data_IF_067268594298
#
_entry.id   IF_067268594298
#
_cell.length_a   1.000
_cell.length_b   1.000
_cell.length_c   1.000
_cell.angle_alpha   90.00
_cell.angle_beta   90.00
_cell.angle_gamma   90.00
#
_symmetry.space_group_name_H-M   'P 1'
#
loop_
_entity.id
_entity.type
_entity.pdbx_description
1 polymer ?
#
# COMPACT_ATOMS: atom_id res chain seq x y z
N UNK A 1 12.30 6.44 18.06
CA UNK A 1 13.71 5.79 18.19
C UNK A 1 13.48 5.27 16.71
N UNK A 2 14.60 4.97 15.94
CA UNK A 2 14.63 4.41 14.64
C UNK A 2 15.96 3.12 14.34
N UNK A 3 16.00 2.13 14.30
CA UNK A 3 16.48 1.17 14.69
C UNK A 3 17.01 -0.03 13.55
N UNK A 4 17.73 0.36 12.57
CA UNK A 4 17.99 -1.01 11.45
C UNK A 4 18.50 -2.40 12.04
N UNK A 5 17.42 -3.34 11.28
CA UNK A 5 18.10 -4.32 11.61
C UNK A 5 17.88 -5.39 10.34
N UNK A 6 19.12 -5.69 9.59
CA UNK A 6 19.41 -6.24 8.43
C UNK A 6 18.62 -5.21 7.05
N UNK A 7 17.79 -5.61 6.56
CA UNK A 7 17.43 -5.49 5.63
C UNK A 7 16.02 -4.82 6.00
N UNK A 8 15.82 -4.45 7.39
CA UNK A 8 14.18 -4.01 8.05
C UNK A 8 14.94 -2.64 8.92
N UNK A 9 13.98 -1.75 8.85
CA UNK A 9 14.01 -0.41 9.75
C UNK A 9 12.45 -0.65 10.72
N UNK A 10 13.14 -1.01 11.69
CA UNK A 10 12.02 -0.83 12.86
C UNK A 10 11.71 0.79 13.72
N UNK A 11 10.97 1.62 13.18
CA UNK A 11 10.33 2.68 14.44
C UNK A 11 9.50 2.36 15.29
N UNK A 12 9.62 3.09 16.12
CA UNK A 12 9.17 2.70 17.76
C UNK A 12 8.10 4.65 17.77
N UNK A 13 7.20 4.40 16.78
CA UNK A 13 6.49 5.15 16.79
C UNK A 13 4.59 4.70 16.25
N UNK A 14 3.50 5.36 16.49
CA UNK A 14 1.98 4.53 15.87
C UNK A 14 2.13 4.52 14.42
N UNK A 15 1.57 3.78 13.82
CA UNK A 15 1.15 3.65 12.25
C UNK A 15 0.50 5.00 11.80
N UNK A 16 -0.17 5.39 12.79
CA UNK A 16 -0.51 6.60 12.20
C UNK A 16 0.24 7.81 12.13
N UNK A 17 1.24 8.29 13.05
CA UNK A 17 2.00 9.11 12.97
C UNK A 17 2.80 8.86 12.31
N UNK A 18 3.51 7.53 11.79
CA UNK A 18 4.44 7.56 10.71
C UNK A 18 3.60 7.47 9.48
N UNK A 19 2.46 7.37 9.26
CA UNK A 19 1.70 7.36 7.70
C UNK A 19 1.64 9.19 7.24
N UNK A 20 1.71 10.30 8.63
CA UNK A 20 1.30 11.53 8.56
C UNK A 20 2.38 11.70 8.04
N UNK A 21 3.87 11.57 8.10
CA UNK A 21 5.37 11.86 8.39
C UNK A 21 5.82 11.35 6.88
N UNK A 22 4.89 10.47 6.32
CA UNK A 22 5.75 9.74 5.05
C UNK A 22 5.51 10.33 3.95
N UNK A 23 6.09 10.74 2.55
CA UNK A 23 6.00 11.17 1.39
C UNK A 23 4.32 11.10 0.92
N UNK A 24 3.94 11.53 0.29
CA UNK A 24 2.46 11.51 -0.62
C UNK A 24 2.41 10.00 -1.27
N UNK A 25 3.83 9.30 -1.80
CA UNK A 25 3.74 8.40 -2.41
C UNK A 25 3.37 7.04 -1.77
N UNK A 26 3.15 7.24 -0.30
CA UNK A 26 2.84 6.37 0.82
C UNK A 26 1.39 6.21 0.98
N UNK A 27 0.49 5.32 1.30
CA UNK A 27 -0.98 4.96 1.45
C UNK A 27 -0.78 4.22 2.70
N UNK A 28 -1.62 4.35 3.87
CA UNK A 28 -2.30 3.20 4.21
C UNK A 28 -3.08 2.96 3.86
N UNK A 29 -3.40 1.69 3.64
CA UNK A 29 -4.24 0.68 2.82
C UNK A 29 -5.14 -0.02 4.03
N UNK A 30 -4.41 -0.35 5.49
CA UNK A 30 -4.87 -1.01 6.23
C UNK A 30 -4.55 -0.66 7.79
N UNK A 31 -5.45 -1.09 8.69
CA UNK A 31 -4.69 -0.68 10.00
C UNK A 31 -3.37 -0.93 10.53
N UNK A 32 -2.86 -1.97 10.01
CA UNK A 32 -1.46 -2.44 10.06
C UNK A 32 -0.39 -2.28 9.45
N UNK A 33 -0.66 -1.64 7.83
CA UNK A 33 0.01 -1.52 6.62
C UNK A 33 -0.13 -0.46 5.88
N UNK A 34 0.91 0.13 5.96
CA UNK A 34 1.71 1.47 4.92
C UNK A 34 1.82 0.74 3.81
N UNK A 35 1.32 1.13 2.38
CA UNK A 35 2.79 0.76 1.21
C UNK A 35 2.98 1.73 0.51
N UNK A 36 4.37 1.59 -0.23
CA UNK A 36 5.00 2.32 -1.15
C UNK A 36 3.75 2.63 -2.45
N UNK A 37 2.84 3.12 -3.46
CA UNK A 37 2.46 3.11 -4.60
C UNK A 37 3.20 2.43 -5.59
N UNK A 38 4.69 3.53 -5.22
CA UNK A 38 5.45 3.05 -6.34
C UNK A 38 5.81 2.06 -7.03
N UNK A 39 5.97 0.95 -5.92
CA UNK A 39 6.08 -0.36 -6.06
C UNK A 39 5.01 -1.58 -5.93
N UNK A 40 3.92 -0.77 -5.86
CA UNK A 40 2.34 -1.27 -6.25
C UNK A 40 2.76 -2.34 -7.98
N UNK A 41 2.62 -3.28 -8.13
CA UNK A 41 2.51 -4.24 -9.37
C UNK A 41 1.23 -4.13 -10.33
N UNK A 42 0.46 -4.74 -9.52
CA UNK A 42 -1.34 -5.14 -9.59
C UNK A 42 -1.93 -4.81 -8.20
N UNK A 43 -3.18 -5.23 -8.54
CA UNK A 43 -4.58 -4.67 -7.86
C UNK A 43 -4.96 -6.06 -7.55
N UNK A 44 -5.39 -6.86 -7.11
CA UNK A 44 -6.44 -8.13 -7.15
C UNK A 44 -7.43 -8.20 -6.15
N UNK A 45 -8.80 -8.93 -6.06
CA UNK A 45 -9.63 -8.90 -5.65
C UNK A 45 -9.37 -9.37 -3.91
N UNK A 46 -9.06 -8.74 -2.65
CA UNK A 46 -8.96 -8.31 -1.40
C UNK A 46 -7.42 -8.50 -1.57
N UNK A 47 -6.60 -8.25 -2.04
CA UNK A 47 -4.79 -8.10 -2.25
C UNK A 47 -4.43 -7.48 -2.82
N UNK A 48 -3.40 -6.64 -2.58
CA UNK A 48 -2.34 -5.86 -2.95
C UNK A 48 -1.28 -6.33 -3.14
N UNK A 49 -0.79 -6.75 -4.70
CA UNK A 49 0.68 -7.13 -4.75
C UNK A 49 1.66 -6.07 -5.44
N UNK A 50 2.92 -5.86 -4.59
CA UNK A 50 3.92 -5.18 -4.27
C UNK A 50 4.88 -6.24 -5.61
N UNK A 51 5.92 -5.33 -6.38
CA UNK A 51 6.86 -5.73 -7.40
C UNK A 51 8.02 -7.24 -6.41
N UNK A 52 8.25 -6.62 -5.47
CA UNK A 52 8.96 -7.48 -4.53
C UNK A 52 8.44 -9.28 -4.43
N UNK A 53 6.95 -9.15 -4.89
CA UNK A 53 5.99 -10.27 -4.83
C UNK A 53 5.34 -10.34 -3.41
N UNK A 54 5.74 -9.49 -2.74
CA UNK A 54 4.56 -9.87 -1.45
C UNK A 54 3.03 -9.05 -1.87
N UNK A 55 2.70 -10.12 -0.96
CA UNK A 55 0.96 -9.83 -1.02
C UNK A 55 0.18 -9.15 0.27
N UNK A 56 -0.34 -8.36 0.27
CA UNK A 56 -0.59 -7.24 1.65
C UNK A 56 -2.49 -7.46 1.07
N UNK A 57 -2.93 -8.19 2.27
CA UNK A 57 -4.57 -8.55 2.37
C UNK A 57 -5.08 -7.31 2.80
N UNK A 58 -6.55 -6.96 2.29
CA UNK A 58 -7.09 -6.17 2.22
C UNK A 58 -8.85 -6.76 2.79
N UNK A 59 -9.40 -6.64 3.90
CA UNK A 59 -10.65 -7.01 4.02
C UNK A 59 -11.64 -6.53 3.17
N UNK A 60 -12.51 -7.87 2.61
CA UNK A 60 -13.80 -7.68 1.93
C UNK A 60 -14.85 -6.37 2.31
N UNK A 61 -15.08 -6.17 3.51
CA UNK A 61 -15.31 -4.65 3.65
C UNK A 61 -14.95 -3.36 2.92
N UNK A 62 -13.96 -3.48 3.64
CA UNK A 62 -12.94 -2.09 2.94
C UNK A 62 -12.56 -1.95 2.17
N UNK A 63 -12.30 -2.65 0.94
CA UNK A 63 -11.56 -3.19 -0.27
C UNK A 63 -11.74 -1.92 -1.39
N UNK A 64 -13.24 -1.89 -1.84
CA UNK A 64 -13.75 -0.96 -2.46
C UNK A 64 -13.23 0.42 -1.83
N UNK A 65 -13.60 0.79 -1.16
CA UNK A 65 -12.85 1.86 -0.48
C UNK A 65 -11.81 2.22 -0.69
N UNK A 66 -10.41 1.36 0.12
CA UNK A 66 -9.36 1.34 -0.37
C UNK A 66 -8.67 1.21 -1.48
N UNK A 67 -9.51 0.56 -2.29
CA UNK A 67 -9.40 0.53 -3.91
C UNK A 67 -9.21 1.77 -4.38
N UNK A 68 -11.07 2.41 -4.28
CA UNK A 68 -10.78 3.74 -4.76
C UNK A 68 -9.64 4.92 -4.59
N UNK A 69 -9.13 4.64 -3.34
CA UNK A 69 -8.47 5.13 -2.75
C UNK A 69 -7.16 5.26 -3.27
N UNK A 70 -6.55 4.07 -3.85
CA UNK A 70 -5.33 4.00 -4.35
C UNK A 70 -5.29 4.56 -5.70
N UNK A 71 -6.32 4.18 -6.39
CA UNK A 71 -6.27 4.64 -7.44
C UNK A 71 -6.57 6.06 -7.81
N UNK A 72 -7.05 6.92 -7.03
CA UNK A 72 -7.26 8.21 -6.94
C UNK A 72 -5.45 8.59 -6.51
N UNK A 73 -5.00 8.44 -5.88
CA UNK A 73 -3.93 8.42 -5.60
C UNK A 73 -2.63 8.16 -6.51
N UNK A 74 -2.74 7.04 -7.15
CA UNK A 74 -2.27 6.74 -8.61
C UNK A 74 -2.16 7.31 -9.71
N UNK A 75 -3.51 7.79 -9.62
CA UNK A 75 -3.96 9.22 -10.80
C UNK A 75 -2.93 10.39 -10.42
N UNK A 76 -3.07 10.72 -9.62
CA UNK A 76 -2.24 12.11 -8.98
C UNK A 76 -0.45 12.13 -9.10
N UNK A 77 -0.41 10.81 -9.02
CA UNK A 77 1.13 10.37 -8.94
C UNK A 77 1.56 10.16 -10.52
N UNK A 78 0.56 9.90 -11.51
CA UNK A 78 0.87 9.76 -13.10
C UNK A 78 1.89 8.35 -13.17
N UNK A 79 1.34 7.24 -12.18
CA UNK A 79 1.79 6.01 -12.32
C UNK A 79 0.75 4.98 -12.40
N UNK A 80 1.82 4.52 -13.53
CA UNK A 80 0.45 3.37 -14.53
C UNK A 80 0.58 1.62 -13.43
N UNK A 81 -0.18 1.59 -13.05
CA UNK A 81 -0.61 0.23 -12.68
C UNK A 81 -0.99 -0.67 -13.56
N UNK A 82 -1.18 -1.76 -13.35
CA UNK A 82 -1.75 -3.16 -14.05
C UNK A 82 -2.86 -3.24 -13.86
N UNK A 83 -4.36 -3.08 -13.36
CA UNK A 83 -5.16 -3.84 -13.66
C UNK A 83 -5.47 -4.81 -13.77
N UNK A 84 -5.33 -6.23 -13.46
CA UNK A 84 -5.00 -7.57 -14.17
C UNK A 84 -6.67 -7.91 -14.04
N UNK A 85 -7.07 -8.07 -15.21
CA UNK A 85 -8.77 -8.60 -15.39
C UNK A 85 -8.52 -9.80 -15.09
N UNK A 86 -8.71 -10.62 -13.94
CA UNK A 86 -8.73 -11.73 -13.37
C UNK A 86 -9.67 -11.92 -12.24
N UNK A 87 -11.00 -11.66 -12.79
CA UNK A 87 -12.30 -12.46 -12.17
C UNK A 87 -13.36 -12.85 -12.99
N UNK A 88 -12.91 -13.78 -13.84
CA UNK A 88 -14.17 -14.35 -15.26
C UNK A 88 -14.44 -15.40 -14.02
#
# INVERSE_FOLDING_TARGET
MICRVSDRIQVDESITALAERLPDAFLRVHRSFIINLNYVDHLAYSSVFLCDGIDIPIPKQHYRETKTHIMDRLSQLGITVKENPASR
#
